data_IF_366166479826
#
_entry.id   IF_366166479826
#
_cell.length_a   1.000
_cell.length_b   1.000
_cell.length_c   1.000
_cell.angle_alpha   90.00
_cell.angle_beta   90.00
_cell.angle_gamma   90.00
#
_symmetry.space_group_name_H-M   'P 1'
#
loop_
_entity.id
_entity.type
_entity.pdbx_description
1 polymer ?
#
# COMPACT_ATOMS: atom_id res chain seq x y z
N UNK A 1 -22.85 -10.15 33.02
CA UNK A 1 -23.07 -8.69 32.61
C UNK A 1 -23.45 -8.84 31.03
N UNK A 2 -24.20 -8.96 30.26
CA UNK A 2 -23.72 -9.44 28.98
C UNK A 2 -23.80 -8.26 28.04
N UNK A 3 -22.72 -8.87 27.24
CA UNK A 3 -22.25 -7.43 26.53
C UNK A 3 -23.16 -7.02 25.15
N UNK A 4 -23.52 -5.84 25.45
CA UNK A 4 -24.41 -5.17 24.08
C UNK A 4 -23.97 -5.82 22.95
N UNK A 5 -24.85 -5.69 21.73
CA UNK A 5 -24.32 -6.47 20.29
C UNK A 5 -24.07 -5.09 19.64
N UNK A 6 -24.26 -4.29 19.76
CA UNK A 6 -23.55 -2.55 19.12
C UNK A 6 -22.01 -2.88 19.50
N UNK A 7 -21.69 -3.78 20.92
CA UNK A 7 -19.95 -3.33 20.70
C UNK A 7 -18.98 -3.82 19.98
N UNK A 8 -19.60 -5.09 19.30
CA UNK A 8 -18.96 -5.70 18.10
C UNK A 8 -18.94 -5.16 17.05
N UNK A 9 -19.60 -3.91 16.60
CA UNK A 9 -20.31 -3.65 15.75
C UNK A 9 -19.46 -2.10 15.13
N UNK A 10 -19.15 -1.59 16.41
CA UNK A 10 -18.83 -0.14 16.93
C UNK A 10 -17.03 -0.29 16.89
N UNK A 11 -16.33 -1.59 17.76
CA UNK A 11 -15.17 -2.41 17.45
C UNK A 11 -15.03 -2.71 15.91
N UNK A 12 -15.63 -3.37 15.04
CA UNK A 12 -15.84 -3.39 13.33
C UNK A 12 -15.24 -1.91 13.06
N UNK A 13 -16.20 -1.17 13.21
CA UNK A 13 -15.88 0.29 13.00
C UNK A 13 -14.40 0.67 12.82
N UNK A 14 -13.53 0.65 14.89
CA UNK A 14 -12.55 1.56 14.87
C UNK A 14 -11.53 0.70 14.06
N UNK A 15 -12.10 -1.05 13.99
CA UNK A 15 -10.75 -1.30 13.46
C UNK A 15 -10.58 -1.23 11.89
N UNK A 16 -11.98 -1.41 11.01
CA UNK A 16 -11.55 -0.80 9.61
C UNK A 16 -10.75 1.00 9.86
N UNK A 17 -11.21 1.30 10.61
CA UNK A 17 -10.95 3.11 10.18
C UNK A 17 -9.43 2.96 10.47
N UNK A 18 -8.96 1.95 11.44
CA UNK A 18 -7.64 1.69 11.39
C UNK A 18 -6.92 0.85 10.45
N UNK A 19 -7.63 0.08 9.77
CA UNK A 19 -6.64 -0.85 8.35
C UNK A 19 -6.75 -1.92 9.11
N UNK A 20 -7.16 -2.28 9.94
CA UNK A 20 -6.92 -3.62 10.65
C UNK A 20 -8.13 -4.52 10.27
N UNK A 21 -7.34 -5.97 9.62
CA UNK A 21 -8.32 -6.81 9.43
C UNK A 21 -9.14 -7.76 10.45
N UNK A 22 -9.98 -8.36 10.65
CA UNK A 22 -10.23 -9.77 11.85
C UNK A 22 -9.26 -10.28 12.60
N UNK A 23 -7.95 -10.67 11.29
CA UNK A 23 -7.26 -11.56 11.82
C UNK A 23 -6.31 -10.52 12.27
N UNK A 24 -5.65 -9.56 12.25
CA UNK A 24 -5.13 -8.36 12.78
C UNK A 24 -5.55 -8.70 14.39
N UNK A 25 -6.69 -8.62 14.70
CA UNK A 25 -7.20 -8.26 16.08
C UNK A 25 -6.98 -9.71 16.83
N UNK A 26 -7.04 -10.41 15.97
CA UNK A 26 -6.61 -12.02 16.56
C UNK A 26 -5.16 -12.43 16.73
N UNK A 27 -5.21 -11.44 16.05
CA UNK A 27 -3.12 -11.66 16.52
C UNK A 27 -3.05 -11.05 17.51
N UNK A 28 -3.12 -9.57 17.59
CA UNK A 28 -3.34 -8.81 18.60
C UNK A 28 -3.73 -9.88 20.12
N UNK A 29 -4.78 -10.32 20.10
CA UNK A 29 -5.59 -11.63 21.12
C UNK A 29 -4.83 -12.75 21.55
N UNK A 30 -3.89 -12.84 20.88
CA UNK A 30 -3.62 -14.30 20.82
C UNK A 30 -2.53 -14.73 22.35
N UNK A 31 -2.57 -13.80 23.24
CA UNK A 31 -1.73 -14.25 23.93
C UNK A 31 -2.78 -13.98 25.30
N UNK A 32 -4.38 -14.52 25.00
CA UNK A 32 -5.33 -13.94 25.79
C UNK A 32 -5.98 -15.15 25.49
N UNK A 33 -5.75 -15.82 24.63
CA UNK A 33 -6.19 -17.25 24.00
C UNK A 33 -8.34 -16.91 23.65
N UNK A 34 -8.32 -15.43 22.86
CA UNK A 34 -9.47 -15.09 22.73
C UNK A 34 -9.06 -14.75 21.17
N UNK A 35 -10.26 -15.17 20.19
CA UNK A 35 -10.49 -14.88 18.61
C UNK A 35 -12.05 -14.27 18.21
N UNK A 36 -11.18 -12.73 18.21
CA UNK A 36 -12.24 -11.84 17.45
C UNK A 36 -13.30 -12.45 16.53
N UNK A 37 -12.32 -12.92 15.54
CA UNK A 37 -13.02 -13.78 14.51
C UNK A 37 -14.22 -14.73 14.65
N UNK A 38 -14.40 -15.62 15.89
CA UNK A 38 -15.28 -16.26 15.87
C UNK A 38 -16.07 -15.87 16.99
N UNK A 39 -16.26 -14.35 17.36
CA UNK A 39 -17.32 -13.95 17.87
C UNK A 39 -18.14 -13.49 17.11
N UNK A 40 -19.82 -14.10 17.53
CA UNK A 40 -20.95 -13.94 16.25
C UNK A 40 -22.28 -12.84 16.98
N UNK A 41 -22.17 -12.76 18.17
CA UNK A 41 -23.07 -12.11 18.55
C UNK A 41 -23.08 -11.90 20.28
N UNK A 42 -22.66 -12.89 20.99
CA UNK A 42 -22.11 -12.88 23.13
C UNK A 42 -20.96 -12.81 22.96
N UNK A 43 -20.25 -11.91 23.38
CA UNK A 43 -19.07 -11.52 23.93
C UNK A 43 -19.42 -11.49 25.51
N UNK A 44 -17.96 -12.51 25.97
CA UNK A 44 -17.86 -12.37 27.29
C UNK A 44 -16.73 -11.10 27.72
N UNK A 45 -17.51 -10.71 29.06
CA UNK A 45 -16.60 -9.27 29.89
C UNK A 45 -15.27 -9.59 29.47
N UNK A 46 -14.72 -10.29 29.77
CA UNK A 46 -13.21 -10.99 29.57
C UNK A 46 -12.73 -10.54 28.31
N UNK A 47 -13.37 -11.04 27.24
CA UNK A 47 -13.34 -11.10 25.96
C UNK A 47 -13.32 -9.07 25.13
N UNK A 48 -14.48 -8.37 25.67
CA UNK A 48 -14.75 -7.60 25.56
C UNK A 48 -13.65 -6.32 26.47
N UNK A 49 -13.26 -6.53 27.34
CA UNK A 49 -12.57 -6.00 28.14
C UNK A 49 -10.67 -6.28 27.59
N UNK A 50 -10.41 -6.98 26.70
CA UNK A 50 -9.17 -7.78 26.28
C UNK A 50 -9.25 -6.79 24.67
N UNK A 51 -10.36 -6.80 23.96
CA UNK A 51 -10.46 -6.19 22.79
C UNK A 51 -10.57 -4.80 23.30
N UNK A 52 -11.06 -3.55 24.00
CA UNK A 52 -11.14 -2.95 24.46
C UNK A 52 -9.51 -1.99 24.58
N UNK A 53 -8.87 -2.74 25.23
CA UNK A 53 -7.46 -2.22 25.74
C UNK A 53 -6.48 -2.43 24.32
N UNK A 54 -6.90 -3.11 23.09
CA UNK A 54 -6.07 -3.08 21.85
C UNK A 54 -6.27 -1.44 21.17
N UNK A 55 -7.69 -1.07 21.85
CA UNK A 55 -7.88 0.73 21.26
C UNK A 55 -7.03 1.48 22.17
N UNK A 56 -7.10 1.09 23.75
CA UNK A 56 -6.89 1.77 24.75
C UNK A 56 -8.05 2.62 25.22
N UNK A 57 -9.20 1.39 25.47
CA UNK A 57 -10.35 1.79 25.80
C UNK A 57 -10.97 1.03 26.80
N UNK A 58 -12.20 1.80 27.37
CA UNK A 58 -12.89 0.58 27.95
C UNK A 58 -13.84 0.28 27.27
N UNK A 59 -15.13 -0.34 27.97
CA UNK A 59 -16.13 -1.31 27.17
C UNK A 59 -17.00 0.06 27.08
N UNK A 60 -17.25 0.83 27.95
CA UNK A 60 -18.29 1.70 27.79
C UNK A 60 -17.84 2.76 26.53
N UNK A 61 -17.20 2.90 26.18
CA UNK A 61 -16.63 3.83 24.99
C UNK A 61 -16.65 2.80 23.33
N UNK A 62 -17.28 1.73 23.72
CA UNK A 62 -17.78 0.62 22.52
C UNK A 62 -19.34 0.47 22.60
N UNK A 63 -20.15 0.99 23.75
CA UNK A 63 -21.53 0.50 24.13
C UNK A 63 -22.41 2.23 23.36
N UNK A 64 -21.72 3.31 23.31
CA UNK A 64 -22.11 4.20 22.61
C UNK A 64 -23.04 4.12 21.53
N UNK A 65 -24.36 4.85 21.33
CA UNK A 65 -24.27 4.79 20.14
C UNK A 65 -24.28 5.90 18.72
N UNK A 66 -23.30 6.98 19.24
CA UNK A 66 -23.10 7.78 18.78
C UNK A 66 -21.69 7.58 18.44
N UNK A 67 -21.20 6.56 18.65
CA UNK A 67 -19.80 6.02 18.73
C UNK A 67 -18.95 6.72 17.32
N UNK A 68 -17.87 7.23 17.82
CA UNK A 68 -17.01 7.88 16.89
C UNK A 68 -15.44 6.97 16.58
N UNK A 69 -14.73 6.35 15.44
CA UNK A 69 -13.63 5.65 15.52
C UNK A 69 -12.42 6.25 15.99
N UNK A 70 -11.32 5.85 16.87
CA UNK A 70 -10.54 6.56 17.34
C UNK A 70 -9.34 6.55 16.49
N UNK A 71 -8.82 7.53 16.71
CA UNK A 71 -7.26 8.27 16.14
C UNK A 71 -5.96 7.09 16.62
N UNK A 72 -5.31 7.02 15.16
CA UNK A 72 -4.21 5.80 15.40
C UNK A 72 -3.39 6.55 16.86
N UNK A 73 -2.74 7.83 16.92
CA UNK A 73 -2.05 8.03 17.90
C UNK A 73 -2.89 7.99 18.97
N UNK A 74 -3.96 7.47 19.77
CA UNK A 74 -4.54 7.55 20.97
C UNK A 74 -4.63 5.67 21.23
N UNK A 75 -4.76 4.68 20.37
CA UNK A 75 -4.78 3.54 20.38
C UNK A 75 -3.57 2.71 21.32
N UNK A 76 -4.01 1.51 21.64
CA UNK A 76 -2.46 0.65 22.21
C UNK A 76 -1.31 1.23 21.78
N UNK A 77 -0.23 0.97 22.49
CA UNK A 77 1.44 1.40 21.77
C UNK A 77 1.88 -0.11 20.93
N UNK A 78 1.14 -1.04 21.42
CA UNK A 78 1.07 -2.49 21.16
C UNK A 78 0.59 -2.26 19.56
N UNK A 79 -0.57 -1.95 19.49
CA UNK A 79 -1.30 -1.92 18.34
C UNK A 79 -0.96 -1.52 17.33
N UNK A 80 0.01 0.07 17.74
CA UNK A 80 0.15 1.11 16.67
C UNK A 80 1.77 0.51 16.51
N UNK A 81 2.68 0.01 17.38
CA UNK A 81 3.64 -0.57 16.58
C UNK A 81 3.22 -1.75 15.59
N UNK A 82 2.16 -2.43 15.37
CA UNK A 82 1.91 -3.72 14.80
C UNK A 82 1.13 -2.92 13.26
N UNK A 83 0.72 -2.12 13.49
CA UNK A 83 0.34 -1.46 12.69
C UNK A 83 1.40 -1.01 11.29
N UNK A 84 2.22 -0.13 12.64
CA UNK A 84 3.52 0.25 11.76
C UNK A 84 3.96 -0.57 11.39
N UNK A 85 4.57 -2.04 12.09
CA UNK A 85 5.03 -2.90 11.24
C UNK A 85 4.45 -3.82 10.13
N UNK A 86 3.41 -3.79 10.47
CA UNK A 86 2.72 -4.28 9.24
C UNK A 86 2.49 -3.47 8.15
N UNK A 87 2.64 -2.49 8.18
CA UNK A 87 2.83 -1.12 6.90
C UNK A 87 3.98 -1.34 6.26
N UNK A 88 4.96 -1.39 7.38
CA UNK A 88 6.89 -1.57 7.04
C UNK A 88 6.62 -2.90 5.98
N UNK A 89 6.17 -3.91 6.26
CA UNK A 89 6.52 -5.27 5.92
C UNK A 89 5.46 -5.32 4.46
N UNK A 90 4.27 -4.70 4.95
CA UNK A 90 3.88 -4.77 3.35
C UNK A 90 4.64 -3.44 2.10
N UNK A 91 4.82 -2.66 2.67
CA UNK A 91 5.77 -1.76 1.86
C UNK A 91 6.90 -2.31 1.55
N UNK A 92 7.88 -3.54 2.46
CA UNK A 92 8.72 -3.92 1.78
C UNK A 92 8.60 -5.12 0.42
N UNK A 93 7.72 -5.86 1.10
CA UNK A 93 6.97 -6.34 -0.26
C UNK A 93 6.58 -6.00 -0.88
N UNK A 94 5.60 -4.73 -1.25
CA UNK A 94 5.91 -4.28 -2.51
C UNK A 94 6.67 -3.18 -3.40
N UNK A 95 7.82 -3.32 -2.49
CA UNK A 95 8.97 -2.09 -3.19
C UNK A 95 9.96 -3.85 -3.35
N UNK A 96 9.91 -5.37 -3.14
CA UNK A 96 10.50 -6.46 -3.50
C UNK A 96 9.69 -6.53 -5.39
N UNK A 97 8.45 -5.58 -5.48
CA UNK A 97 8.03 -5.69 -6.84
C UNK A 97 7.78 -4.53 -7.25
N UNK A 98 8.73 -3.61 -7.09
CA UNK A 98 8.64 -2.21 -7.89
C UNK A 98 8.65 -2.24 -9.28
N UNK A 99 9.60 -3.53 -9.81
CA UNK A 99 9.33 -3.61 -11.63
C UNK A 99 8.26 -4.02 -12.06
N UNK A 100 7.21 -5.00 -11.05
CA UNK A 100 5.94 -5.25 -11.50
C UNK A 100 5.29 -4.06 -11.95
N UNK A 101 5.44 -3.20 -11.14
CA UNK A 101 4.56 -1.90 -11.31
C UNK A 101 4.87 -0.65 -12.40
N UNK A 102 6.15 -1.42 -12.62
CA UNK A 102 7.13 0.01 -13.69
C UNK A 102 6.39 -0.70 -15.07
N UNK A 103 6.74 -2.05 -15.04
CA UNK A 103 6.05 -2.73 -16.47
C UNK A 103 4.31 -2.27 -16.49
N UNK A 104 3.71 -1.99 -15.87
CA UNK A 104 2.27 -1.33 -15.97
C UNK A 104 1.96 -0.03 -16.25
N UNK A 105 2.99 0.81 -15.60
CA UNK A 105 3.44 2.17 -16.37
C UNK A 105 3.97 2.50 -17.79
N UNK A 106 5.04 1.31 -18.11
CA UNK A 106 5.59 1.38 -19.58
C UNK A 106 4.80 0.75 -20.22
N UNK A 107 3.73 -0.29 -20.21
CA UNK A 107 3.06 -1.26 -21.03
C UNK A 107 2.77 -0.88 -22.24
N UNK A 108 2.09 0.67 -22.21
CA UNK A 108 1.77 1.33 -23.73
C UNK A 108 2.48 1.78 -24.19
N UNK A 109 3.69 2.36 -23.69
CA UNK A 109 5.07 2.84 -24.72
C UNK A 109 5.04 2.23 -25.98
N UNK A 110 5.33 3.18 -27.30
CA UNK A 110 5.92 2.59 -28.23
C UNK A 110 7.48 2.25 -28.05
N UNK A 111 8.42 1.19 -28.99
CA UNK A 111 9.53 1.09 -29.06
C UNK A 111 9.91 2.64 -29.79
N UNK A 112 11.20 2.55 -28.60
CA UNK A 112 11.82 4.15 -29.05
C UNK A 112 11.89 5.20 -28.09
N UNK A 113 10.56 4.83 -27.02
CA UNK A 113 9.77 6.07 -26.25
C UNK A 113 10.91 6.35 -25.01
N UNK A 114 11.51 7.86 -25.10
CA UNK A 114 12.51 8.03 -23.96
C UNK A 114 12.08 8.32 -22.18
N UNK A 115 12.14 8.46 -21.40
CA UNK A 115 11.81 9.01 -20.53
C UNK A 115 12.69 8.47 -19.31
N UNK A 116 13.26 9.28 -18.41
CA UNK A 116 13.64 9.62 -16.82
C UNK A 116 12.99 8.93 -15.89
N UNK A 117 13.49 8.35 -14.62
CA UNK A 117 12.66 8.04 -13.06
C UNK A 117 12.06 9.15 -12.94
N UNK A 118 12.20 10.29 -12.79
CA UNK A 118 10.91 10.91 -12.54
C UNK A 118 10.05 11.30 -13.59
N UNK A 119 9.96 10.39 -14.84
CA UNK A 119 8.21 10.31 -15.45
C UNK A 119 7.57 8.86 -14.93
N UNK A 120 8.44 8.38 -14.22
CA UNK A 120 7.72 7.16 -14.17
C UNK A 120 7.37 7.10 -12.48
N UNK A 121 8.28 7.41 -11.45
CA UNK A 121 8.13 7.05 -10.40
C UNK A 121 7.25 7.88 -9.24
N UNK A 122 6.77 9.26 -10.20
CA UNK A 122 5.43 9.57 -9.54
C UNK A 122 4.06 9.26 -9.49
N UNK A 123 4.11 8.10 -10.87
CA UNK A 123 3.11 7.17 -10.91
C UNK A 123 2.96 6.09 -9.98
N UNK A 124 3.72 5.41 -9.42
CA UNK A 124 3.82 3.96 -8.72
C UNK A 124 2.62 4.38 -7.62
N UNK A 125 2.45 3.09 -6.91
CA UNK A 125 1.55 3.47 -5.64
C UNK A 125 2.36 3.93 -4.49
N UNK A 126 1.98 4.56 -3.36
CA UNK A 126 2.63 4.60 -2.39
C UNK A 126 3.13 3.37 -1.57
N UNK A 127 4.08 2.87 -1.12
CA UNK A 127 5.39 4.04 -1.09
C UNK A 127 6.30 4.65 -2.26
N UNK A 128 6.16 3.30 -3.17
CA UNK A 128 7.19 3.56 -4.38
C UNK A 128 7.70 4.65 -4.89
N UNK A 129 6.72 5.73 -4.58
CA UNK A 129 6.47 6.90 -5.41
C UNK A 129 7.21 7.58 -4.64
N UNK A 130 8.03 7.38 -3.59
CA UNK A 130 9.33 7.77 -2.76
C UNK A 130 10.62 7.59 -3.34
N UNK A 131 10.56 6.35 -3.83
CA UNK A 131 11.95 5.64 -4.41
C UNK A 131 12.82 6.87 -5.44
N UNK A 132 14.10 6.76 -5.00
CA UNK A 132 14.65 7.71 -5.73
C UNK A 132 15.29 6.76 -6.75
N UNK A 133 15.10 5.97 -7.52
CA UNK A 133 15.94 5.25 -8.65
C UNK A 133 14.91 3.81 -8.97
N UNK A 134 15.01 3.66 -10.07
CA UNK A 134 14.83 2.09 -10.54
C UNK A 134 15.83 1.07 -11.03
N UNK A 135 15.46 0.10 -10.79
CA UNK A 135 17.14 -0.46 -11.24
C UNK A 135 16.84 -1.32 -12.38
N UNK A 136 16.83 -0.70 -13.76
CA UNK A 136 16.56 -0.87 -14.80
C UNK A 136 17.09 -2.42 -15.37
N UNK A 137 17.79 -3.08 -14.40
CA UNK A 137 19.03 -4.40 -15.00
C UNK A 137 18.32 -5.47 -14.54
N UNK A 138 17.27 -5.51 -13.34
CA UNK A 138 17.14 -7.05 -12.73
C UNK A 138 15.42 -6.99 -13.02
N UNK A 139 15.02 -8.47 -12.86
CA UNK A 139 13.67 -8.53 -12.81
C UNK A 139 12.85 -8.69 -14.37
N UNK A 140 11.69 -7.97 -13.98
CA UNK A 140 10.88 -8.21 -15.68
C UNK A 140 11.34 -7.49 -16.58
N UNK A 141 12.02 -5.86 -15.43
CA UNK A 141 12.89 -4.65 -16.82
C UNK A 141 14.04 -5.10 -17.61
N UNK A 142 14.86 -6.64 -17.07
CA UNK A 142 15.92 -6.75 -17.73
C UNK A 142 15.64 -6.71 -19.11
N UNK A 143 16.47 -6.15 -19.77
CA UNK A 143 16.95 -6.10 -20.92
C UNK A 143 15.57 -5.62 -22.14
N UNK A 144 14.49 -4.39 -21.87
CA UNK A 144 13.88 -3.79 -22.17
C UNK A 144 14.31 -2.77 -22.39
N UNK A 145 14.91 -2.17 -21.86
CA UNK A 145 15.33 -0.79 -21.88
C UNK A 145 16.81 -0.89 -21.88
N UNK A 146 17.38 0.59 -22.92
CA UNK A 146 18.54 0.80 -22.96
C UNK A 146 19.15 2.08 -21.94
N UNK A 147 20.22 2.15 -20.99
CA UNK A 147 20.92 3.54 -21.03
C UNK A 147 20.85 4.56 -21.82
N UNK A 148 20.66 5.63 -22.21
CA UNK A 148 21.23 6.25 -23.85
C UNK A 148 23.00 7.06 -23.44
N UNK A 149 23.08 7.26 -22.16
CA UNK A 149 24.01 7.83 -21.63
C UNK A 149 24.38 9.11 -21.53
N UNK A 150 22.67 9.86 -21.56
CA UNK A 150 22.64 11.39 -21.70
C UNK A 150 21.40 10.99 -20.73
N UNK A 151 21.87 12.69 -19.97
CA UNK A 151 21.35 13.37 -19.33
C UNK A 151 20.11 14.38 -19.26
N UNK A 152 18.67 13.87 -18.64
CA UNK A 152 17.71 15.09 -18.87
C UNK A 152 17.87 16.16 -17.22
N UNK A 153 18.42 17.46 -17.15
CA UNK A 153 18.24 18.29 -16.21
C UNK A 153 17.20 18.27 -15.75
N UNK A 154 16.50 18.63 -14.86
CA UNK A 154 15.14 19.74 -14.27
C UNK A 154 15.39 20.78 -15.06
N UNK A 155 14.02 21.50 -15.21
CA UNK A 155 14.14 22.95 -15.74
C UNK A 155 14.24 23.60 -14.74
N UNK A 156 13.67 23.74 -13.43
CA UNK A 156 14.50 24.65 -12.24
C UNK A 156 15.43 24.24 -11.84
N UNK A 157 16.47 23.46 -12.12
CA UNK A 157 18.02 23.29 -11.94
C UNK A 157 18.79 24.36 -12.57
N UNK A 158 19.79 25.08 -11.90
CA UNK A 158 20.76 25.54 -12.07
C UNK A 158 22.20 25.54 -11.68
N UNK A 159 22.25 24.51 -10.72
CA UNK A 159 23.51 23.86 -10.59
C UNK A 159 24.14 23.29 -12.08
N UNK A 160 25.40 23.94 -12.50
CA UNK A 160 25.88 23.70 -13.70
C UNK A 160 26.77 22.25 -13.20
N UNK A 161 26.81 21.91 -11.96
CA UNK A 161 27.67 20.53 -11.61
C UNK A 161 26.58 19.55 -11.44
N UNK A 162 25.60 19.46 -11.40
CA UNK A 162 24.14 18.92 -11.42
C UNK A 162 24.55 18.38 -12.96
N UNK A 163 24.79 16.81 -13.16
CA UNK A 163 24.36 16.05 -14.48
C UNK A 163 22.47 16.31 -15.02
N UNK A 164 21.97 16.30 -14.30
CA UNK A 164 20.75 15.57 -14.37
C UNK A 164 20.32 14.00 -14.29
N UNK A 165 18.92 13.66 -14.95
CA UNK A 165 18.89 12.11 -14.78
C UNK A 165 19.12 11.17 -15.88
N UNK A 166 19.30 10.42 -15.31
CA UNK A 166 19.70 9.60 -16.89
C UNK A 166 18.71 8.97 -17.89
N UNK A 167 18.84 8.98 -19.18
CA UNK A 167 17.69 9.33 -20.00
C UNK A 167 18.01 7.66 -20.65
N UNK A 168 16.34 7.07 -20.22
CA UNK A 168 16.93 5.37 -20.30
C UNK A 168 15.60 5.45 -22.40
N UNK A 169 15.62 4.71 -22.69
CA UNK A 169 15.05 3.99 -23.87
C UNK A 169 14.28 2.67 -23.92
N UNK A 170 13.13 2.72 -24.27
CA UNK A 170 12.64 1.51 -24.60
C UNK A 170 12.70 0.57 -25.66
N UNK A 171 13.59 -0.36 -26.17
CA UNK A 171 14.06 -1.32 -27.02
C UNK A 171 13.41 -1.57 -27.41
N UNK A 172 12.24 -2.32 -27.11
CA UNK A 172 11.18 -2.94 -27.69
C UNK A 172 9.60 -2.67 -26.79
N UNK A 173 8.48 -3.03 -27.68
CA UNK A 173 7.38 -2.86 -26.69
C UNK A 173 7.52 -4.13 -25.87
N UNK A 174 6.17 -3.76 -24.64
CA UNK A 174 6.43 -4.73 -23.38
C UNK A 174 6.03 -5.61 -24.22
N UNK A 175 6.58 -7.08 -23.50
CA UNK A 175 6.27 -8.33 -24.36
C UNK A 175 5.02 -8.42 -23.49
N UNK A 176 3.69 -9.31 -24.17
CA UNK A 176 2.62 -9.39 -23.76
C UNK A 176 2.58 -10.68 -22.35
N UNK A 177 3.52 -11.38 -22.56
CA UNK A 177 4.19 -12.88 -21.12
C UNK A 177 4.39 -11.97 -20.39
N UNK A 178 4.87 -10.48 -20.00
CA UNK A 178 5.66 -9.56 -19.23
C UNK A 178 4.96 -9.00 -18.56
N UNK A 179 3.91 -8.45 -19.27
CA UNK A 179 2.64 -7.50 -19.02
C UNK A 179 1.93 -8.83 -17.77
N UNK A 180 1.41 -9.52 -17.97
CA UNK A 180 0.47 -10.73 -17.78
C UNK A 180 1.14 -11.42 -16.23
N UNK A 181 2.77 -11.14 -16.46
CA UNK A 181 3.29 -12.15 -14.83
C UNK A 181 3.63 -10.73 -13.85
N UNK A 182 3.33 -9.10 -14.75
CA UNK A 182 3.45 -8.02 -13.83
C UNK A 182 1.88 -7.71 -13.11
N UNK A 183 1.03 -8.01 -14.12
CA UNK A 183 -0.53 -8.04 -13.66
C UNK A 183 -1.04 -8.98 -12.47
N UNK A 184 0.19 -9.99 -12.33
CA UNK A 184 -0.11 -11.13 -10.98
C UNK A 184 0.63 -10.27 -9.92
N UNK A 185 1.52 -9.56 -10.06
CA UNK A 185 2.13 -9.11 -9.14
C UNK A 185 1.73 -7.93 -8.34
N UNK A 186 0.97 -7.27 -9.09
CA UNK A 186 0.50 -6.01 -8.33
C UNK A 186 -0.79 -5.79 -7.75
N UNK A 187 -1.01 -4.91 -7.04
CA UNK A 187 -2.03 -4.80 -6.10
C UNK A 187 -3.58 -4.72 -7.22
N UNK A 188 -4.44 -5.15 -6.82
CA UNK A 188 -5.55 -5.51 -7.82
C UNK A 188 -6.37 -4.04 -7.74
N UNK A 189 -6.94 -3.41 -6.27
CA UNK A 189 -7.59 -1.99 -6.38
C UNK A 189 -6.19 -1.05 -6.70
N UNK A 190 -4.88 -1.17 -7.12
CA UNK A 190 -3.96 0.14 -7.56
C UNK A 190 -3.89 -0.08 -9.05
N UNK A 191 -3.95 -1.71 -9.83
CA UNK A 191 -4.15 -1.54 -10.64
C UNK A 191 -5.41 -1.11 -11.60
N UNK A 192 -7.04 -1.24 -10.86
CA UNK A 192 -7.96 -0.67 -11.85
C UNK A 192 -7.88 0.74 -11.72
N UNK A 193 -7.87 1.20 -10.54
CA UNK A 193 -7.57 2.71 -10.17
C UNK A 193 -6.68 3.47 -11.34
N UNK A 194 -5.22 2.62 -11.42
CA UNK A 194 -4.47 3.31 -12.32
C UNK A 194 -5.23 3.30 -14.45
N UNK A 195 -5.83 2.20 -14.44
CA UNK A 195 -6.30 1.82 -15.60
C UNK A 195 -7.27 2.69 -15.85
N UNK A 196 -8.22 3.17 -15.22
CA UNK A 196 -9.52 3.85 -14.93
C UNK A 196 -9.29 5.39 -14.96
N UNK A 197 -7.90 5.74 -14.44
CA UNK A 197 -7.18 7.26 -14.78
C UNK A 197 -6.64 7.53 -15.82
N UNK A 198 -6.10 6.42 -16.95
CA UNK A 198 -5.00 6.84 -18.14
C UNK A 198 -6.65 6.27 -18.99
N UNK A 199 -7.82 5.52 -18.15
CA UNK A 199 -8.47 5.50 -20.22
C UNK A 199 -9.71 7.13 -19.73
N UNK A 200 -9.53 7.90 -18.72
CA UNK A 200 -9.72 8.89 -18.97
C UNK A 200 -8.82 10.46 -19.61
N UNK A 201 -7.82 10.31 -19.41
CA UNK A 201 -6.60 11.11 -20.06
C UNK A 201 -6.65 10.95 -21.42
N UNK A 202 -6.82 9.67 -22.25
CA UNK A 202 -7.03 9.30 -23.49
C UNK A 202 -8.12 9.95 -24.19
N UNK A 203 -9.09 10.38 -23.27
CA UNK A 203 -10.73 10.86 -23.82
C UNK A 203 -10.91 12.26 -24.02
N UNK A 204 -9.69 13.66 -23.49
CA UNK A 204 -9.98 14.66 -23.67
C UNK A 204 -8.74 15.03 -24.77
#
# INVERSE_FOLDING_TARGET
MDIPFIFLKNVETAREHLGLSATDIDNLLKQFDIKYSSLKKKVSLEAAYYISKIFNRVIEDFIDDNFNPFELNTVNIKTQQYIQHNTNEKANVISSFINAYVIIIIKNLPKGTRFVNSDIIPKLPPVLNLETSIDWTSGLLKGLVKNTNTFRKSANDKDPRNRGEAIYELKMEVPEHTIRKAIKKVDTLWLKDFETKNSLTNKL
#
